data_IF_140684961633
#
_entry.id   IF_140684961633
#
_cell.length_a   1.000
_cell.length_b   1.000
_cell.length_c   1.000
_cell.angle_alpha   90.00
_cell.angle_beta   90.00
_cell.angle_gamma   90.00
#
_symmetry.space_group_name_H-M   'P 1'
#
loop_
_entity.id
_entity.type
_entity.pdbx_description
1 polymer ?
#
# COMPACT_ATOMS: atom_id res chain seq x y z
N UNK A 1 -11.01 -3.87 9.29
CA UNK A 1 -11.87 -5.08 9.11
C UNK A 1 -13.29 -4.84 9.85
N UNK A 2 -13.22 -4.47 10.67
CA UNK A 2 -14.77 -4.29 12.02
C UNK A 2 -15.75 -3.36 11.46
N UNK A 3 -15.28 -2.30 11.22
CA UNK A 3 -15.87 -1.17 10.89
C UNK A 3 -16.90 -1.66 8.97
N UNK A 4 -15.85 -2.57 8.27
CA UNK A 4 -16.53 -2.94 7.01
C UNK A 4 -17.45 -4.09 7.28
N UNK A 5 -17.04 -4.72 8.42
CA UNK A 5 -17.88 -5.97 8.36
C UNK A 5 -19.38 -5.16 9.00
N UNK A 6 -19.25 -4.23 9.53
CA UNK A 6 -20.53 -3.93 10.57
C UNK A 6 -21.36 -2.94 9.65
N UNK A 7 -20.58 -2.54 8.42
CA UNK A 7 -21.10 -1.81 7.31
C UNK A 7 -21.82 -2.79 6.77
N UNK A 8 -21.01 -3.77 6.09
CA UNK A 8 -21.52 -4.94 4.78
C UNK A 8 -22.99 -5.43 5.91
N UNK A 9 -23.21 -6.22 7.31
CA UNK A 9 -23.75 -6.87 7.60
C UNK A 9 -24.70 -6.09 8.97
N UNK A 10 -24.78 -5.06 8.96
CA UNK A 10 -25.36 -4.33 10.30
C UNK A 10 -24.70 -4.44 11.45
N UNK A 11 -24.79 -2.86 12.29
CA UNK A 11 -24.05 -2.71 13.80
C UNK A 11 -24.13 -3.92 14.81
N UNK A 12 -23.05 -3.94 15.20
CA UNK A 12 -22.86 -4.98 16.38
C UNK A 12 -22.54 -6.48 15.52
N UNK A 13 -22.32 -6.60 13.83
CA UNK A 13 -22.54 -8.22 13.52
C UNK A 13 -21.02 -8.68 13.43
N UNK A 14 -19.78 -7.48 13.97
CA UNK A 14 -18.41 -8.05 14.50
C UNK A 14 -18.03 -7.16 15.05
N UNK A 15 -16.97 -7.99 16.10
CA UNK A 15 -16.12 -7.52 17.12
C UNK A 15 -14.37 -8.12 16.88
N UNK A 16 -13.68 -6.89 17.43
CA UNK A 16 -12.15 -7.31 17.35
C UNK A 16 -12.55 -8.00 18.48
N UNK A 17 -11.43 -9.12 18.50
CA UNK A 17 -10.53 -10.15 19.65
C UNK A 17 -9.44 -9.75 19.71
N UNK A 18 -8.78 -9.43 18.81
CA UNK A 18 -7.01 -8.66 19.02
C UNK A 18 -6.86 -7.99 17.62
N UNK A 19 -5.52 -7.75 17.58
CA UNK A 19 -5.30 -6.81 16.31
C UNK A 19 -5.17 -7.54 15.21
N UNK A 20 -5.23 -8.91 15.11
CA UNK A 20 -5.53 -9.69 13.73
C UNK A 20 -6.51 -10.62 14.13
N UNK A 21 -7.07 -10.72 14.83
CA UNK A 21 -8.54 -11.40 14.87
C UNK A 21 -10.27 -11.44 14.90
N UNK A 22 -10.88 -11.14 14.31
CA UNK A 22 -12.56 -10.32 14.30
C UNK A 22 -13.09 -11.91 14.56
N UNK A 23 -14.30 -11.73 15.71
CA UNK A 23 -15.12 -12.69 16.18
C UNK A 23 -16.70 -11.59 15.07
N UNK A 24 -17.11 -12.78 14.64
CA UNK A 24 -18.70 -12.73 13.93
C UNK A 24 -20.00 -13.59 14.02
N UNK A 25 -21.11 -12.59 14.06
CA UNK A 25 -21.90 -13.54 15.01
C UNK A 25 -22.65 -14.12 13.54
N UNK A 26 -22.73 -15.30 13.27
CA UNK A 26 -23.31 -16.28 12.48
C UNK A 26 -24.66 -16.59 12.89
N UNK A 27 -25.36 -16.76 11.49
CA UNK A 27 -26.78 -17.70 11.57
C UNK A 27 -27.00 -19.15 12.40
N UNK A 28 -27.74 -19.56 12.93
CA UNK A 28 -27.71 -21.09 13.34
C UNK A 28 -28.65 -21.75 12.45
N UNK A 29 -28.77 -21.52 11.54
CA UNK A 29 -29.09 -22.39 9.77
C UNK A 29 -28.09 -22.28 9.24
N UNK A 30 -27.68 -23.44 8.99
CA UNK A 30 -26.07 -23.62 8.04
C UNK A 30 -26.10 -23.18 6.81
N UNK A 31 -27.09 -23.29 5.95
CA UNK A 31 -27.28 -22.43 4.58
C UNK A 31 -26.79 -21.22 4.69
N UNK A 32 -27.55 -20.44 5.37
CA UNK A 32 -27.39 -18.97 6.11
C UNK A 32 -25.72 -18.75 6.40
N UNK A 33 -25.50 -19.35 7.22
CA UNK A 33 -24.32 -19.34 7.23
C UNK A 33 -23.05 -19.47 6.56
N UNK A 34 -23.32 -20.37 5.69
CA UNK A 34 -22.43 -20.44 4.03
C UNK A 34 -22.62 -18.98 3.32
N UNK A 35 -23.96 -19.09 3.20
CA UNK A 35 -23.96 -17.41 2.38
C UNK A 35 -23.39 -16.64 3.40
N UNK A 36 -23.30 -16.45 4.24
CA UNK A 36 -22.71 -15.06 5.34
C UNK A 36 -21.13 -15.49 4.81
N UNK A 37 -20.60 -16.50 4.89
CA UNK A 37 -18.97 -16.94 4.73
C UNK A 37 -18.85 -16.36 3.52
N UNK A 38 -19.36 -16.81 2.40
CA UNK A 38 -19.38 -16.65 0.78
C UNK A 38 -19.07 -14.77 0.99
N UNK A 39 -19.95 -13.94 1.40
CA UNK A 39 -20.31 -12.40 1.10
C UNK A 39 -18.94 -11.96 2.17
N UNK A 40 -18.38 -12.60 3.10
CA UNK A 40 -17.71 -11.81 3.70
C UNK A 40 -16.32 -12.32 3.49
N UNK A 41 -16.31 -13.25 2.02
CA UNK A 41 -15.21 -13.25 1.65
C UNK A 41 -14.31 -12.56 0.06
N UNK A 42 -16.01 -12.14 -0.34
CA UNK A 42 -15.88 -11.18 -1.27
C UNK A 42 -15.95 -9.63 -0.91
N UNK A 43 -16.10 -9.58 0.50
CA UNK A 43 -15.84 -8.24 0.86
C UNK A 43 -14.67 -7.33 0.74
N UNK A 44 -14.42 -6.67 0.06
CA UNK A 44 -13.45 -5.82 -0.82
C UNK A 44 -13.21 -4.70 0.69
N UNK A 45 -11.75 -4.94 1.04
CA UNK A 45 -11.22 -3.72 2.10
C UNK A 45 -10.08 -3.24 1.81
N UNK A 46 -10.09 -2.09 1.55
CA UNK A 46 -8.53 -1.44 1.23
C UNK A 46 -7.86 -1.22 2.75
N UNK A 47 -6.44 -1.95 2.91
CA UNK A 47 -5.81 -1.73 4.22
C UNK A 47 -5.53 -0.22 4.41
N UNK A 48 -5.66 0.12 6.05
CA UNK A 48 -5.09 1.29 6.09
C UNK A 48 -3.51 1.81 5.56
N UNK A 49 -3.27 3.10 5.84
CA UNK A 49 -1.82 3.30 5.03
C UNK A 49 -0.86 2.65 6.10
N UNK A 50 0.46 1.88 5.40
CA UNK A 50 1.74 1.01 6.09
C UNK A 50 1.47 2.06 6.83
N UNK A 51 2.23 2.12 8.36
CA UNK A 51 2.83 2.69 9.45
C UNK A 51 4.54 3.39 8.58
N UNK A 52 4.71 4.40 8.93
CA UNK A 52 6.27 5.02 8.36
C UNK A 52 7.35 4.08 8.70
N UNK A 53 7.93 3.17 8.06
CA UNK A 53 9.07 2.33 8.17
C UNK A 53 10.42 2.89 7.73
N UNK A 54 11.13 3.07 8.74
CA UNK A 54 13.32 2.73 8.13
C UNK A 54 13.40 1.54 9.06
N UNK A 55 14.26 1.27 7.80
CA UNK A 55 14.95 -0.41 8.32
C UNK A 55 16.50 0.16 7.73
N UNK A 56 17.70 -0.30 8.32
CA UNK A 56 18.73 0.18 8.74
C UNK A 56 19.41 -1.12 8.92
N UNK A 57 20.41 -1.43 7.58
CA UNK A 57 21.39 -2.67 7.74
C UNK A 57 23.11 -1.96 8.03
N UNK A 58 23.21 -1.89 9.50
CA UNK A 58 24.71 -1.30 9.70
C UNK A 58 25.44 -2.19 9.16
N UNK A 59 25.42 -3.67 8.71
CA UNK A 59 26.41 -4.56 8.16
C UNK A 59 26.76 -3.90 6.68
N UNK A 60 25.63 -3.61 5.96
CA UNK A 60 26.43 -2.88 4.65
C UNK A 60 25.91 -1.68 4.52
N UNK A 61 25.58 -0.93 5.15
CA UNK A 61 25.22 0.51 5.11
C UNK A 61 23.95 0.73 4.59
N UNK A 62 23.07 -0.09 4.17
CA UNK A 62 21.78 0.10 3.65
C UNK A 62 20.44 0.81 4.36
N UNK A 63 20.12 1.70 3.71
CA UNK A 63 18.99 2.34 4.65
C UNK A 63 17.54 2.19 3.94
N UNK A 64 16.64 1.70 3.92
CA UNK A 64 15.10 1.45 3.37
C UNK A 64 13.93 1.93 4.10
N UNK A 65 14.22 3.36 3.10
CA UNK A 65 12.69 4.31 4.02
C UNK A 65 11.47 4.18 3.04
N UNK A 66 10.39 3.72 3.76
CA UNK A 66 8.70 3.30 3.30
C UNK A 66 8.46 4.69 2.91
N UNK A 67 7.10 4.72 2.45
CA UNK A 67 6.59 6.16 1.83
C UNK A 67 5.74 6.78 2.54
N UNK A 68 6.13 6.24 3.86
CA UNK A 68 5.08 7.64 4.86
C UNK A 68 6.47 7.81 5.89
N UNK A 69 7.63 8.13 5.25
CA UNK A 69 8.24 8.84 5.86
C UNK A 69 8.82 10.16 5.35
N UNK A 70 8.59 10.88 5.98
CA UNK A 70 9.37 12.54 5.62
C UNK A 70 10.84 12.80 6.23
N UNK A 71 11.89 13.23 5.52
CA UNK A 71 13.37 13.83 6.45
C UNK A 71 13.22 14.86 6.05
N UNK A 72 13.94 15.43 7.66
CA UNK A 72 14.06 16.47 7.78
C UNK A 72 15.53 16.75 7.22
N UNK A 73 16.17 18.27 6.90
CA UNK A 73 17.46 18.86 6.46
C UNK A 73 18.08 18.30 7.71
N UNK A 74 19.09 17.78 6.98
CA UNK A 74 20.35 16.95 8.15
C UNK A 74 21.61 17.21 7.34
N UNK A 75 22.96 17.90 8.18
CA UNK A 75 24.10 18.11 7.49
C UNK A 75 24.52 16.03 7.66
N UNK A 76 25.16 16.04 6.36
CA UNK A 76 25.73 14.69 5.90
C UNK A 76 27.65 14.88 5.38
N UNK A 77 28.10 14.50 6.71
CA UNK A 77 29.85 14.59 5.90
C UNK A 77 29.96 13.09 5.33
N UNK A 78 29.62 12.51 4.42
CA UNK A 78 30.48 11.60 3.53
C UNK A 78 30.92 11.98 2.56
N UNK A 79 31.94 10.98 1.92
CA UNK A 79 32.91 11.08 0.58
C UNK A 79 32.26 11.02 -0.40
N UNK A 80 32.37 10.17 -2.01
CA UNK A 80 31.79 10.51 -2.46
C UNK A 80 30.35 9.48 -2.75
N UNK A 81 28.96 9.99 -2.51
CA UNK A 81 27.41 9.30 -2.78
C UNK A 81 27.30 9.40 -3.81
N UNK A 82 26.88 8.11 -4.69
CA UNK A 82 25.77 7.68 -5.98
C UNK A 82 24.43 7.71 -5.43
N UNK A 83 23.73 7.97 -5.83
CA UNK A 83 22.25 8.22 -5.87
C UNK A 83 21.77 7.82 -6.93
N UNK A 84 21.34 6.80 -6.76
CA UNK A 84 19.91 6.02 -8.36
C UNK A 84 18.84 6.01 -7.88
N UNK A 85 17.96 7.28 -8.51
CA UNK A 85 16.43 7.10 -8.44
C UNK A 85 15.92 6.14 -9.63
N UNK A 86 15.28 4.81 -9.53
CA UNK A 86 14.58 4.09 -10.01
C UNK A 86 13.25 4.16 -9.85
N UNK A 87 12.75 4.79 -11.12
CA UNK A 87 11.10 5.33 -11.65
C UNK A 87 10.72 4.44 -12.36
N UNK A 88 10.08 3.31 -12.67
CA UNK A 88 9.12 2.50 -13.28
C UNK A 88 8.05 3.14 -14.10
N UNK A 89 8.98 3.74 -15.23
CA UNK A 89 7.50 4.62 -16.27
C UNK A 89 7.39 3.19 -16.87
N UNK A 90 6.26 2.82 -16.93
CA UNK A 90 5.10 1.85 -18.02
C UNK A 90 5.15 2.79 -18.94
N UNK A 91 5.51 2.77 -20.06
CA UNK A 91 5.09 3.50 -21.43
C UNK A 91 4.38 2.88 -21.93
N UNK A 92 3.16 3.00 -22.24
CA UNK A 92 2.11 2.33 -23.17
C UNK A 92 1.86 3.31 -24.72
N UNK A 93 3.03 3.06 -25.20
CA UNK A 93 3.06 4.13 -26.74
C UNK A 93 2.26 2.83 -27.78
N UNK A 94 1.27 3.33 -28.13
CA UNK A 94 0.71 2.72 -29.11
C UNK A 94 1.37 2.56 -30.72
N UNK A 95 0.99 1.62 -31.22
CA UNK A 95 2.10 1.67 -32.61
C UNK A 95 1.90 2.50 -33.35
N UNK A 96 3.18 2.96 -34.59
CA UNK A 96 3.01 3.68 -34.87
C UNK A 96 2.27 4.20 -35.92
N UNK A 97 1.83 5.23 -36.11
CA UNK A 97 0.62 5.23 -36.81
C UNK A 97 -1.30 5.70 -36.49
N UNK A 98 -0.99 4.94 -34.66
CA UNK A 98 -2.16 5.60 -34.07
C UNK A 98 -2.18 6.60 -34.21
N UNK A 99 -3.04 7.88 -34.37
CA UNK A 99 -3.37 9.33 -34.06
C UNK A 99 -3.69 9.06 -32.48
N UNK A 100 -3.15 8.26 -31.49
CA UNK A 100 -2.87 8.73 -30.21
C UNK A 100 -2.08 9.94 -29.95
N UNK A 101 -2.13 11.12 -28.76
CA UNK A 101 -1.24 11.63 -28.10
C UNK A 101 -0.67 11.07 -27.44
N UNK A 102 0.80 10.70 -27.32
CA UNK A 102 1.69 10.34 -26.00
C UNK A 102 1.63 11.12 -25.18
N UNK A 103 1.64 11.21 -24.10
CA UNK A 103 2.04 11.67 -22.42
C UNK A 103 3.49 11.80 -22.43
N UNK A 104 3.66 13.68 -22.54
CA UNK A 104 4.83 13.70 -22.16
C UNK A 104 5.40 13.35 -20.83
N UNK A 105 6.32 12.56 -19.98
CA UNK A 105 7.09 12.68 -19.01
C UNK A 105 7.73 13.45 -18.97
N UNK A 106 7.82 14.35 -17.95
CA UNK A 106 8.98 14.99 -18.02
C UNK A 106 10.13 14.58 -16.54
N UNK A 107 10.72 13.92 -17.24
CA UNK A 107 11.79 13.70 -16.19
C UNK A 107 12.47 14.53 -15.64
N UNK A 108 12.44 15.16 -14.72
CA UNK A 108 13.22 16.07 -13.91
C UNK A 108 14.57 16.14 -13.29
N UNK A 109 15.42 15.38 -14.14
CA UNK A 109 16.91 15.49 -13.70
C UNK A 109 17.36 16.78 -12.71
N UNK A 110 17.13 17.09 -11.25
CA UNK A 110 17.74 17.50 -10.50
C UNK A 110 19.22 16.95 -10.31
N UNK A 111 20.34 17.48 -11.05
CA UNK A 111 21.67 17.36 -10.37
C UNK A 111 21.78 18.03 -9.19
N UNK A 112 22.19 17.48 -8.13
CA UNK A 112 22.96 17.87 -6.94
C UNK A 112 24.55 17.88 -6.99
N UNK A 113 25.33 18.59 -7.14
CA UNK A 113 26.48 18.25 -6.29
C UNK A 113 26.95 17.72 -5.06
#
# INVERSE_FOLDING_TARGET
>A
MVAALNNAFGEGAARAVDGVTVAVTAPTDPGARIGLLARIENLELTPGSAPAKVVVNSRTGTVVIGQQVRVGPAAISHGSLTVTIQENTNVSQPNALSGGRTPHVQVQRRHYP
#
